data_IF_596185046318
#
_entry.id   IF_596185046318
#
_cell.length_a   1.000
_cell.length_b   1.000
_cell.length_c   1.000
_cell.angle_alpha   90.00
_cell.angle_beta   90.00
_cell.angle_gamma   90.00
#
_symmetry.space_group_name_H-M   'P 1'
#
loop_
_entity.id
_entity.type
_entity.pdbx_description
1 polymer ?
#
# COMPACT_ATOMS: atom_id res chain seq x y z
N UNK A 1 -34.81 -5.49 -10.55
CA UNK A 1 -33.85 -6.36 -10.07
C UNK A 1 -32.68 -7.46 -11.33
N UNK A 2 -31.32 -6.75 -11.42
CA UNK A 2 -30.29 -7.31 -12.20
C UNK A 2 -29.97 -8.08 -11.05
N UNK A 3 -30.22 -9.48 -11.31
CA UNK A 3 -29.47 -10.59 -10.38
C UNK A 3 -28.62 -11.09 -11.40
N UNK A 4 -27.19 -10.25 -10.64
CA UNK A 4 -25.90 -10.49 -10.78
C UNK A 4 -25.50 -11.97 -10.51
N UNK A 5 -24.63 -12.66 -10.88
CA UNK A 5 -23.96 -14.26 -10.44
C UNK A 5 -24.15 -13.43 -8.80
N UNK A 6 -23.95 -15.05 -8.13
CA UNK A 6 -23.78 -14.83 -6.06
C UNK A 6 -22.09 -14.40 -6.11
N UNK A 7 -21.95 -13.88 -5.27
CA UNK A 7 -20.62 -13.83 -4.85
C UNK A 7 -20.10 -14.92 -4.34
N UNK A 8 -19.04 -15.11 -4.80
CA UNK A 8 -18.64 -16.82 -4.82
C UNK A 8 -16.60 -16.53 -4.44
N UNK A 9 -16.47 -17.04 -3.68
CA UNK A 9 -15.08 -17.37 -2.96
C UNK A 9 -14.02 -18.00 -4.19
N UNK A 10 -13.28 -16.77 -4.70
CA UNK A 10 -12.67 -16.89 -5.90
C UNK A 10 -11.36 -17.73 -4.96
N UNK A 11 -11.12 -19.31 -5.00
CA UNK A 11 -10.11 -19.50 -4.86
C UNK A 11 -8.87 -19.51 -5.80
N UNK A 12 -9.25 -19.31 -6.98
CA UNK A 12 -7.56 -18.92 -7.99
C UNK A 12 -7.47 -17.65 -7.69
N UNK A 13 -7.69 -16.81 -6.56
CA UNK A 13 -6.99 -15.84 -6.37
C UNK A 13 -5.56 -16.60 -6.05
N UNK A 14 -5.36 -17.10 -5.49
CA UNK A 14 -4.52 -17.56 -4.64
C UNK A 14 -3.34 -18.10 -5.25
N UNK A 15 -3.55 -18.59 -6.21
CA UNK A 15 -2.68 -19.35 -7.65
C UNK A 15 -2.14 -18.15 -8.34
N UNK A 16 -2.73 -16.96 -8.62
CA UNK A 16 -2.39 -16.14 -9.50
C UNK A 16 -1.01 -15.47 -8.92
N UNK A 17 0.05 -14.93 -9.30
CA UNK A 17 1.16 -14.78 -9.56
C UNK A 17 1.40 -12.89 -8.75
N UNK A 18 0.57 -12.63 -9.82
CA UNK A 18 -0.18 -11.24 -9.69
C UNK A 18 -0.69 -11.01 -8.23
N UNK A 19 -1.17 -12.00 -7.69
CA UNK A 19 -2.10 -11.69 -6.11
C UNK A 19 -1.05 -12.00 -5.23
N UNK A 20 0.03 -12.26 -5.65
CA UNK A 20 1.22 -12.94 -4.52
C UNK A 20 1.77 -11.35 -4.08
N UNK A 21 1.81 -10.64 -5.06
CA UNK A 21 2.89 -9.20 -4.80
C UNK A 21 1.36 -8.10 -4.22
N UNK A 22 0.46 -8.20 -4.44
CA UNK A 22 -0.51 -7.37 -3.26
C UNK A 22 -0.42 -8.26 -2.04
N UNK A 23 -0.47 -9.51 -1.65
CA UNK A 23 0.14 -9.73 -0.53
C UNK A 23 1.09 -9.35 0.28
N UNK A 24 2.34 -9.46 -0.75
CA UNK A 24 3.22 -8.74 -0.19
C UNK A 24 3.36 -6.99 0.35
N UNK A 25 2.75 -6.48 -0.87
CA UNK A 25 2.00 -4.89 -0.22
C UNK A 25 1.34 -4.77 0.93
N UNK A 26 0.13 -5.96 1.55
CA UNK A 26 -0.60 -5.85 2.51
C UNK A 26 0.46 -6.07 3.50
N UNK A 27 1.69 -7.10 3.45
CA UNK A 27 2.35 -7.58 4.71
C UNK A 27 3.51 -6.16 4.64
N UNK A 28 3.97 -5.45 3.77
CA UNK A 28 4.65 -4.82 4.10
C UNK A 28 4.02 -3.65 4.82
N UNK A 29 2.83 -2.95 3.84
CA UNK A 29 2.01 -2.19 4.57
C UNK A 29 1.84 -2.67 6.31
N UNK A 30 1.38 -3.23 6.58
CA UNK A 30 1.18 -3.30 8.07
C UNK A 30 2.90 -3.42 8.75
N UNK A 31 3.65 -4.05 8.27
CA UNK A 31 5.32 -3.70 9.08
C UNK A 31 5.86 -2.20 9.25
N UNK A 32 4.97 -1.54 8.13
CA UNK A 32 5.45 -0.16 8.19
C UNK A 32 4.00 0.80 9.21
N UNK A 33 2.61 0.08 9.38
CA UNK A 33 2.20 0.40 10.30
C UNK A 33 2.71 -0.09 12.25
N UNK A 34 3.24 -1.22 11.92
CA UNK A 34 3.86 -1.63 13.26
C UNK A 34 4.91 -0.85 13.50
N UNK A 35 5.86 -0.81 13.21
CA UNK A 35 6.96 0.07 13.16
C UNK A 35 7.44 1.50 13.50
N UNK A 36 5.63 1.80 13.20
CA UNK A 36 5.63 2.93 13.15
C UNK A 36 4.61 3.36 14.92
N UNK A 37 3.38 2.40 15.08
CA UNK A 37 3.54 2.18 16.29
C UNK A 37 4.25 2.00 17.13
N UNK A 38 5.24 1.56 16.99
CA UNK A 38 5.82 1.27 18.33
C UNK A 38 6.77 2.15 18.47
N UNK A 39 7.29 3.16 17.84
CA UNK A 39 7.77 4.08 18.16
C UNK A 39 6.95 5.22 18.54
N UNK A 40 6.09 5.59 18.30
CA UNK A 40 4.83 6.45 18.81
C UNK A 40 5.12 6.88 20.42
N UNK A 41 5.02 8.35 20.54
CA UNK A 41 4.96 8.36 21.87
C UNK A 41 4.09 8.20 22.76
N UNK A 42 3.80 6.80 23.56
CA UNK A 42 2.93 6.48 24.26
C UNK A 42 3.62 6.04 25.73
N UNK A 43 2.60 5.87 26.74
CA UNK A 43 3.10 6.48 28.06
C UNK A 43 3.60 4.64 28.33
N UNK A 44 3.28 3.37 27.32
CA UNK A 44 4.07 2.10 27.74
C UNK A 44 5.00 1.84 27.38
N UNK A 45 5.73 2.77 25.94
CA UNK A 45 7.51 2.96 25.29
C UNK A 45 8.23 3.95 25.82
N UNK A 46 8.23 3.92 27.12
CA UNK A 46 9.32 5.33 27.47
C UNK A 46 10.90 5.28 26.52
N UNK A 47 11.48 4.39 26.09
CA UNK A 47 12.21 3.69 25.77
C UNK A 47 12.63 3.71 24.46
N UNK A 48 11.78 4.15 23.48
CA UNK A 48 12.03 4.51 21.62
C UNK A 48 12.95 5.06 21.96
N UNK A 49 14.35 5.26 21.66
CA UNK A 49 15.73 5.72 21.49
C UNK A 49 15.50 6.84 20.31
N UNK A 50 14.45 6.92 19.95
CA UNK A 50 13.96 7.13 18.48
C UNK A 50 12.29 7.73 18.48
N UNK A 51 12.35 8.63 19.59
CA UNK A 51 10.59 9.07 19.34
C UNK A 51 10.72 9.75 18.21
N UNK A 52 9.10 10.11 17.93
CA UNK A 52 8.96 10.97 16.71
C UNK A 52 8.75 12.31 17.22
N UNK A 53 9.36 13.24 16.36
CA UNK A 53 9.79 14.36 17.42
C UNK A 53 8.24 15.43 16.20
N UNK A 54 7.86 15.32 15.01
CA UNK A 54 7.38 15.92 14.24
C UNK A 54 5.87 15.34 14.03
N UNK A 55 5.05 16.22 13.83
CA UNK A 55 3.28 15.70 13.44
C UNK A 55 2.95 15.43 12.15
N UNK A 56 4.31 15.54 11.30
CA UNK A 56 4.51 15.24 9.99
C UNK A 56 4.84 13.90 9.02
N UNK A 57 5.33 13.71 10.90
CA UNK A 57 5.89 11.76 10.59
C UNK A 57 4.80 11.16 10.49
N UNK A 58 3.94 11.50 11.47
CA UNK A 58 3.05 10.71 11.98
C UNK A 58 1.36 10.23 11.14
N UNK A 59 1.68 11.92 10.96
CA UNK A 59 0.64 11.90 9.62
C UNK A 59 1.01 11.07 8.36
N UNK A 60 2.22 10.97 7.50
CA UNK A 60 2.09 10.27 6.44
C UNK A 60 2.31 8.99 6.60
N UNK A 61 2.85 8.29 7.81
CA UNK A 61 3.55 7.36 8.34
C UNK A 61 1.50 6.39 8.73
N UNK A 62 1.26 7.06 9.43
CA UNK A 62 -0.20 6.27 9.89
C UNK A 62 -1.16 6.73 8.90
N UNK A 63 -2.16 8.09 8.78
CA UNK A 63 -2.93 8.27 7.66
C UNK A 63 -2.96 8.12 6.44
N UNK A 64 -1.54 7.88 5.56
CA UNK A 64 -1.45 8.02 4.11
C UNK A 64 -1.13 6.32 4.15
N UNK A 65 -0.32 5.93 4.85
CA UNK A 65 -0.37 4.69 4.66
C UNK A 65 -1.60 3.44 5.22
N UNK A 66 -2.06 3.91 6.19
CA UNK A 66 -3.70 3.19 6.83
C UNK A 66 -4.33 3.60 5.57
N UNK A 67 -4.56 4.88 4.92
CA UNK A 67 -5.34 4.70 3.88
C UNK A 67 -4.67 3.44 2.52
N UNK A 68 -3.57 3.69 2.11
CA UNK A 68 -3.37 2.71 1.16
C UNK A 68 -3.31 1.19 1.15
N UNK A 69 -3.36 0.91 2.74
CA UNK A 69 -3.73 -0.49 3.52
C UNK A 69 -5.12 -0.80 3.24
N UNK A 70 -6.13 -0.01 3.67
CA UNK A 70 -7.33 0.22 3.47
C UNK A 70 -7.97 -0.01 2.14
N UNK A 71 -7.52 0.53 1.10
CA UNK A 71 -7.89 0.45 -0.55
C UNK A 71 -6.68 -0.70 -0.76
N UNK A 72 -5.77 -1.42 -0.56
CA UNK A 72 -4.84 -2.27 -0.68
C UNK A 72 -5.81 -3.79 -0.28
N UNK A 73 -6.34 -3.66 1.35
CA UNK A 73 -7.08 -4.53 1.55
C UNK A 73 -8.78 -4.57 1.01
N UNK A 74 -9.27 -3.60 0.50
CA UNK A 74 -10.62 -3.46 0.47
C UNK A 74 -10.80 -4.32 -1.37
N UNK A 75 -9.40 -4.22 -1.89
CA UNK A 75 -9.29 -4.66 -3.06
C UNK A 75 -9.21 -6.19 -3.61
N UNK A 76 -8.27 -6.82 -2.27
CA UNK A 76 -8.57 -8.51 -1.88
C UNK A 76 -9.73 -8.58 -1.92
N UNK A 77 -9.94 -8.12 -0.59
CA UNK A 77 -11.87 -8.15 -0.19
C UNK A 77 -12.31 -8.64 -1.60
N UNK A 78 -12.29 -7.60 -2.40
CA UNK A 78 -13.07 -7.82 -3.53
C UNK A 78 -12.91 -8.97 -4.47
N UNK A 79 -11.53 -9.10 -4.76
CA UNK A 79 -10.83 -10.32 -5.20
C UNK A 79 -11.47 -11.67 -5.04
N UNK A 80 -11.36 -11.54 -3.29
CA UNK A 80 -11.76 -12.78 -2.73
C UNK A 80 -13.17 -13.38 -2.78
N UNK A 81 -13.83 -12.38 -2.66
CA UNK A 81 -15.18 -12.06 -2.61
C UNK A 81 -15.65 -12.59 -4.12
N UNK A 82 -14.99 -12.48 -5.32
CA UNK A 82 -15.78 -12.51 -7.03
C UNK A 82 -16.41 -11.44 -7.50
N UNK A 83 -16.49 -10.29 -6.47
CA UNK A 83 -17.44 -9.12 -6.21
C UNK A 83 -16.80 -8.53 -8.24
N UNK A 84 -15.68 -8.60 -9.07
CA UNK A 84 -15.57 -8.34 -9.79
C UNK A 84 -16.33 -9.12 -11.27
N UNK A 85 -16.53 -10.56 -10.72
CA UNK A 85 -17.62 -10.88 -11.12
C UNK A 85 -18.95 -10.61 -11.13
N UNK A 86 -19.58 -10.02 -10.46
CA UNK A 86 -21.07 -9.58 -9.99
C UNK A 86 -21.11 -8.72 -10.40
N UNK A 87 -19.71 -8.28 -10.87
CA UNK A 87 -19.91 -6.50 -11.36
C UNK A 87 -19.50 -5.82 -12.38
N UNK A 88 -20.02 -6.79 -13.50
CA UNK A 88 -19.58 -6.33 -15.31
C UNK A 88 -19.69 -5.54 -15.69
N UNK A 89 -19.73 -4.37 -15.14
CA UNK A 89 -20.24 -2.57 -15.60
C UNK A 89 -19.03 -2.32 -15.80
N UNK A 90 -18.61 -2.52 -14.34
CA UNK A 90 -16.73 -1.70 -14.01
C UNK A 90 -16.14 -2.81 -14.36
N UNK A 91 -14.80 -2.25 -15.35
CA UNK A 91 -13.82 -3.44 -16.04
C UNK A 91 -13.14 -3.49 -14.43
N UNK A 92 -12.77 -4.53 -14.38
CA UNK A 92 -11.68 -4.54 -12.65
C UNK A 92 -10.46 -4.14 -12.93
N UNK A 93 -9.52 -4.35 -13.80
CA UNK A 93 -8.59 -4.51 -14.50
C UNK A 93 -8.00 -3.16 -14.58
N UNK A 94 -8.78 -2.14 -14.94
CA UNK A 94 -8.68 -0.85 -14.99
C UNK A 94 -8.79 -0.20 -13.94
N UNK A 95 -9.91 -0.01 -12.65
CA UNK A 95 -9.96 -0.18 -11.63
C UNK A 95 -8.57 -0.18 -10.69
N UNK A 96 -7.98 -1.27 -10.85
CA UNK A 96 -7.17 -1.81 -10.17
C UNK A 96 -6.10 -1.31 -10.65
N UNK A 97 -5.67 -0.93 -11.99
CA UNK A 97 -4.61 -0.17 -12.27
C UNK A 97 -4.70 1.39 -12.06
N UNK A 98 -5.68 1.97 -11.60
CA UNK A 98 -5.95 3.25 -11.24
C UNK A 98 -5.35 3.26 -9.68
N UNK A 99 -6.09 2.22 -8.96
CA UNK A 99 -5.72 2.47 -7.59
C UNK A 99 -4.38 1.82 -7.35
N UNK A 100 -3.75 1.22 -8.00
CA UNK A 100 -2.08 0.97 -7.67
C UNK A 100 -1.02 1.83 -8.29
N UNK A 101 -1.59 3.04 -9.61
CA UNK A 101 -1.09 4.21 -9.34
C UNK A 101 -1.19 5.31 -8.62
N UNK A 102 -2.11 5.12 -8.39
CA UNK A 102 -2.77 6.31 -7.02
C UNK A 102 -2.14 6.12 -5.77
N UNK A 103 -1.74 4.76 -5.61
CA UNK A 103 -1.08 4.53 -4.05
C UNK A 103 0.39 4.49 -4.73
N UNK A 104 0.87 4.13 -5.75
CA UNK A 104 2.68 4.54 -6.05
C UNK A 104 2.43 5.72 -6.13
N UNK A 105 1.70 6.74 -6.49
CA UNK A 105 2.17 8.33 -6.57
C UNK A 105 2.56 8.60 -5.24
N UNK A 106 1.06 8.72 -4.44
CA UNK A 106 1.17 8.32 -2.92
C UNK A 106 2.43 8.08 -2.04
N UNK A 107 3.13 6.99 -2.13
CA UNK A 107 3.73 6.70 -1.26
C UNK A 107 5.31 7.42 -2.31
N UNK A 108 5.23 8.04 -3.70
CA UNK A 108 6.47 8.28 -3.64
C UNK A 108 6.67 10.04 -3.06
N UNK A 109 5.26 10.91 -2.92
CA UNK A 109 5.15 12.03 -2.23
C UNK A 109 5.23 11.50 -0.69
N UNK A 110 5.01 10.76 -0.05
CA UNK A 110 5.90 10.15 1.37
C UNK A 110 7.39 9.94 1.06
N UNK A 111 7.59 9.57 0.60
CA UNK A 111 9.07 9.00 0.69
C UNK A 111 9.85 10.45 0.33
N UNK A 112 9.26 11.06 -1.04
CA UNK A 112 10.09 12.59 -0.88
C UNK A 112 9.96 13.40 0.57
N UNK A 113 8.93 13.33 1.25
CA UNK A 113 8.46 13.86 2.32
C UNK A 113 9.64 13.56 3.50
N UNK A 114 9.49 12.65 3.65
CA UNK A 114 10.50 11.46 4.62
C UNK A 114 12.15 12.13 4.12
N UNK A 115 12.39 11.80 3.24
CA UNK A 115 13.86 12.82 2.65
C UNK A 115 14.20 13.97 3.03
N UNK A 116 13.07 14.80 2.71
CA UNK A 116 12.93 16.55 2.81
C UNK A 116 13.21 16.37 4.40
N UNK A 117 12.76 15.72 5.44
CA UNK A 117 12.21 15.82 6.89
C UNK A 117 13.45 14.86 7.21
N UNK A 118 14.31 14.08 7.22
CA UNK A 118 15.36 13.27 6.89
C UNK A 118 16.87 14.70 7.23
N UNK A 119 17.09 15.10 5.76
CA UNK A 119 17.92 15.85 5.87
C UNK A 119 17.85 17.30 6.96
N UNK A 120 16.54 18.02 7.01
CA UNK A 120 16.44 19.02 8.00
C UNK A 120 16.29 18.59 9.19
N UNK A 121 15.97 17.47 9.61
CA UNK A 121 16.44 17.54 11.38
C UNK A 121 17.25 17.33 11.78
N UNK A 122 17.54 17.58 13.23
CA UNK A 122 18.79 16.75 13.81
C UNK A 122 18.49 15.57 14.39
N UNK A 123 17.07 15.17 14.22
CA UNK A 123 17.34 13.64 14.95
C UNK A 123 16.65 12.92 13.24
N UNK A 124 17.36 12.93 12.61
CA UNK A 124 17.77 12.25 11.28
C UNK A 124 17.83 10.71 11.51
N UNK A 125 18.50 10.47 12.85
CA UNK A 125 18.16 8.68 12.70
C UNK A 125 16.45 8.68 12.87
N UNK A 126 16.20 9.02 13.64
CA UNK A 126 14.43 8.42 14.04
C UNK A 126 14.29 8.32 12.60
N UNK A 127 14.35 9.03 11.74
CA UNK A 127 13.56 8.81 10.11
C UNK A 127 13.93 7.70 9.40
N UNK A 128 15.04 7.32 10.20
CA UNK A 128 15.78 5.80 8.88
C UNK A 128 15.23 4.75 8.62
N UNK A 129 14.37 4.20 9.92
CA UNK A 129 13.21 2.93 10.20
C UNK A 129 12.15 2.96 9.44
N UNK A 130 11.43 4.36 9.33
CA UNK A 130 10.41 4.31 8.36
C UNK A 130 10.72 4.79 7.00
N UNK A 131 11.76 5.55 6.80
CA UNK A 131 12.42 5.63 5.24
C UNK A 131 12.46 4.19 4.76
N UNK A 132 13.60 3.28 5.64
CA UNK A 132 13.65 1.90 5.17
C UNK A 132 12.70 1.02 4.68
N UNK A 133 11.20 1.22 5.77
CA UNK A 133 10.09 0.47 5.30
C UNK A 133 9.36 1.02 4.28
N UNK A 134 9.18 2.23 4.33
CA UNK A 134 8.53 3.23 3.21
C UNK A 134 9.29 2.81 1.80
N UNK A 135 10.40 2.99 1.93
CA UNK A 135 11.18 2.58 0.40
C UNK A 135 10.93 0.94 0.30
N UNK A 136 10.67 0.17 0.97
CA UNK A 136 10.66 -1.06 0.28
C UNK A 136 8.92 -1.13 0.29
N UNK A 137 7.85 -0.44 0.81
CA UNK A 137 6.68 -0.62 0.48
C UNK A 137 6.84 0.22 -0.60
N UNK A 138 7.33 1.35 -1.17
CA UNK A 138 7.23 2.36 -2.57
C UNK A 138 7.71 0.85 -3.64
N UNK A 139 8.93 0.64 -3.65
CA UNK A 139 9.84 -0.83 -4.33
C UNK A 139 8.28 -1.89 -4.80
N UNK A 140 7.86 -2.26 -3.37
CA UNK A 140 6.84 -3.49 -4.45
C UNK A 140 5.54 -2.61 -5.41
N UNK A 141 5.10 -1.17 -4.83
CA UNK A 141 4.72 -0.63 -5.63
C UNK A 141 4.67 -0.63 -6.98
N UNK A 142 6.22 0.03 -7.27
CA UNK A 142 6.60 0.39 -8.42
C UNK A 142 6.65 -0.71 -9.35
N UNK A 143 7.11 -2.24 -8.59
CA UNK A 143 7.03 -3.04 -9.60
C UNK A 143 5.92 -3.87 -10.09
N UNK A 144 4.58 -3.60 -9.31
CA UNK A 144 3.38 -3.92 -9.28
C UNK A 144 3.05 -2.59 -10.64
N UNK A 145 3.12 -1.40 -10.70
CA UNK A 145 2.92 -0.84 -11.58
C UNK A 145 3.98 -0.80 -13.05
N UNK A 146 5.19 -1.30 -12.86
CA UNK A 146 5.68 -1.26 -14.20
C UNK A 146 5.58 -3.02 -14.58
N UNK A 147 4.73 -4.06 -13.57
CA UNK A 147 4.61 -5.36 -14.64
C UNK A 147 2.93 -4.77 -15.01
N UNK A 148 2.17 -3.84 -14.47
CA UNK A 148 0.89 -3.09 -15.33
C UNK A 148 1.26 -2.46 -16.27
N UNK A 149 2.26 -1.70 -16.50
CA UNK A 149 2.55 -0.93 -17.37
C UNK A 149 3.38 -1.76 -18.88
N UNK A 150 3.62 -3.33 -18.41
CA UNK A 150 4.36 -3.98 -19.87
C UNK A 150 3.07 -5.07 -19.96
N UNK A 151 2.09 -4.68 -19.55
CA UNK A 151 0.89 -5.25 -19.56
C UNK A 151 0.22 -4.83 -21.18
N UNK A 152 0.25 -3.50 -21.01
CA UNK A 152 0.30 -2.53 -21.84
C UNK A 152 0.47 -3.10 -23.27
N UNK A 153 1.04 -4.34 -23.96
CA UNK A 153 0.86 -4.85 -25.70
C UNK A 153 -0.34 -6.05 -25.51
N UNK A 154 -1.20 -6.01 -25.00
CA UNK A 154 -2.61 -6.52 -25.49
C UNK A 154 -2.85 -5.82 -26.86
N UNK A 155 -2.48 -4.42 -27.65
CA UNK A 155 -3.63 -4.01 -28.69
C UNK A 155 -2.19 -4.25 -29.98
N UNK A 156 -1.62 -4.90 -29.44
CA UNK A 156 -0.68 -5.57 -30.78
C UNK A 156 -1.72 -6.30 -31.52
N UNK A 157 -2.61 -5.34 -32.69
CA UNK A 157 -2.84 -6.31 -33.85
C UNK A 157 -1.37 -6.35 -34.50
#
# INVERSE_FOLDING_TARGET
MTDGPPLMLNRAFFERKENFLKILQLIFGFINIFTNYWCYPNPHFLYCGERYFTSSQVFQLVVFNGFCLFLTLSMILANIAGAYDAFYKTNPYLLERYLVFLQTFLYIVACITLIVDYENSPYAKAFTVPLISTSFTLLAYVIDTTMQCRRKNPLGH
#
